data_IF_345461046670
#
_entry.id   IF_345461046670
#
_cell.length_a   1.000
_cell.length_b   1.000
_cell.length_c   1.000
_cell.angle_alpha   90.00
_cell.angle_beta   90.00
_cell.angle_gamma   90.00
#
_symmetry.space_group_name_H-M   'P 1'
#
loop_
_entity.id
_entity.type
_entity.pdbx_description
1 polymer ?
#
# COMPACT_ATOMS: atom_id res chain seq x y z
N UNK A 1 -5.91 -41.51 7.30
CA UNK A 1 -6.34 -39.97 6.76
C UNK A 1 -5.58 -39.10 8.20
N UNK A 2 -5.80 -40.14 9.66
CA UNK A 2 -5.84 -38.72 11.00
C UNK A 2 -4.13 -38.55 10.87
N UNK A 3 -3.37 -39.55 10.87
CA UNK A 3 -1.84 -38.95 10.78
C UNK A 3 -1.13 -38.05 9.46
N UNK A 4 -1.84 -37.78 8.27
CA UNK A 4 -1.61 -37.27 7.26
C UNK A 4 -1.86 -36.29 7.45
N UNK A 5 -3.25 -35.63 7.92
CA UNK A 5 -3.94 -34.24 8.30
C UNK A 5 -3.22 -33.85 9.52
N UNK A 6 -3.04 -34.55 10.37
CA UNK A 6 -2.08 -33.58 11.69
C UNK A 6 -0.90 -32.88 11.08
N UNK A 7 0.14 -33.81 10.60
CA UNK A 7 1.28 -33.43 9.87
C UNK A 7 1.30 -32.71 8.47
N UNK A 8 0.28 -32.69 7.80
CA UNK A 8 -0.39 -31.64 6.93
C UNK A 8 -0.09 -30.36 7.59
N UNK A 9 -1.26 -30.36 8.60
CA UNK A 9 -1.96 -29.22 9.33
C UNK A 9 -0.18 -28.75 10.07
N UNK A 10 0.38 -29.37 11.23
CA UNK A 10 1.65 -29.29 11.77
C UNK A 10 2.67 -28.40 10.54
N UNK A 11 2.95 -29.02 9.75
CA UNK A 11 3.82 -28.07 8.81
C UNK A 11 3.29 -27.08 8.20
N UNK A 12 1.61 -26.68 7.89
CA UNK A 12 1.55 -25.35 8.03
C UNK A 12 1.66 -24.88 9.05
N UNK A 13 1.32 -24.96 10.13
CA UNK A 13 1.53 -23.92 11.42
C UNK A 13 3.03 -23.78 11.57
N UNK A 14 4.36 -24.30 11.73
CA UNK A 14 5.29 -24.21 11.58
C UNK A 14 5.93 -23.01 10.41
N UNK A 15 5.16 -23.15 9.39
CA UNK A 15 5.56 -22.14 8.43
C UNK A 15 5.16 -21.20 8.94
N UNK A 16 4.62 -20.49 9.94
CA UNK A 16 4.01 -19.63 10.25
C UNK A 16 5.36 -18.64 11.56
N UNK A 17 6.20 -19.37 11.52
CA UNK A 17 6.90 -19.31 12.63
C UNK A 17 7.89 -17.92 12.55
N UNK A 18 8.45 -18.14 11.28
CA UNK A 18 9.46 -17.45 10.78
C UNK A 18 9.17 -15.21 11.29
N UNK A 19 7.63 -15.83 11.46
CA UNK A 19 6.46 -14.18 11.62
C UNK A 19 6.82 -13.76 12.96
N UNK A 20 7.20 -14.63 13.66
CA UNK A 20 7.78 -13.81 15.14
C UNK A 20 9.09 -13.41 15.19
N UNK A 21 10.13 -13.61 14.58
CA UNK A 21 11.19 -13.02 13.85
C UNK A 21 11.41 -11.43 13.57
N UNK A 22 10.24 -11.37 12.95
CA UNK A 22 10.06 -9.51 12.46
C UNK A 22 10.39 -8.79 13.50
N UNK A 23 11.09 -7.62 12.93
CA UNK A 23 11.42 -6.37 13.89
C UNK A 23 10.23 -5.83 14.42
N UNK A 24 10.72 -4.17 15.91
CA UNK A 24 9.62 -4.35 16.26
C UNK A 24 8.26 -3.70 15.67
N UNK A 25 8.47 -3.17 14.35
CA UNK A 25 7.42 -2.23 14.11
C UNK A 25 6.16 -3.53 13.11
N UNK A 26 6.60 -4.24 12.04
CA UNK A 26 6.34 -5.40 11.64
C UNK A 26 6.03 -6.33 12.88
N UNK A 27 6.52 -6.60 13.31
CA UNK A 27 6.33 -7.54 14.83
C UNK A 27 5.11 -6.96 15.22
N UNK A 28 4.87 -5.91 16.12
CA UNK A 28 3.77 -5.55 16.80
C UNK A 28 2.02 -5.39 16.04
N UNK A 29 2.33 -5.50 14.05
CA UNK A 29 1.28 -5.81 13.33
C UNK A 29 1.20 -7.04 13.26
N UNK A 30 1.94 -7.47 13.30
CA UNK A 30 1.77 -9.67 12.38
C UNK A 30 1.71 -10.02 13.48
N UNK A 31 2.06 -9.94 14.56
CA UNK A 31 2.15 -10.79 15.76
C UNK A 31 0.52 -11.57 16.06
N UNK A 32 -0.01 -10.38 16.01
CA UNK A 32 -1.35 -10.88 16.85
C UNK A 32 -2.30 -11.66 15.58
N UNK A 33 -1.71 -11.20 14.77
CA UNK A 33 -2.24 -11.84 13.38
C UNK A 33 -1.95 -13.44 13.85
N UNK A 34 -0.69 -13.62 13.26
CA UNK A 34 -0.03 -14.52 13.47
C UNK A 34 -0.21 -15.63 14.86
N UNK A 35 -0.60 -15.17 15.83
CA UNK A 35 -0.68 -15.79 16.95
C UNK A 35 -2.17 -16.17 17.00
N UNK A 36 -3.53 -15.56 16.34
CA UNK A 36 -4.64 -15.79 16.14
C UNK A 36 -4.92 -17.37 15.30
N UNK A 37 -3.81 -16.77 13.72
CA UNK A 37 -4.00 -17.85 13.00
C UNK A 37 -3.33 -19.17 13.45
N UNK A 38 -1.75 -19.46 13.83
CA UNK A 38 -1.78 -20.11 14.90
C UNK A 38 -2.36 -21.64 15.37
N UNK A 39 -3.05 -20.45 16.83
CA UNK A 39 -3.88 -21.05 17.32
C UNK A 39 -5.19 -22.01 16.67
N UNK A 40 -5.96 -20.52 15.61
CA UNK A 40 -6.62 -21.55 15.16
C UNK A 40 -6.47 -22.72 14.34
N UNK A 41 -5.24 -22.72 13.55
CA UNK A 41 -5.24 -24.26 13.02
C UNK A 41 -4.40 -25.24 13.76
N UNK A 42 -3.63 -24.50 15.16
CA UNK A 42 -3.80 -25.85 16.26
C UNK A 42 -4.92 -26.72 16.58
N UNK A 43 -5.80 -25.50 17.23
CA UNK A 43 -6.80 -25.91 16.94
C UNK A 43 -7.86 -26.80 16.35
N UNK A 44 -7.93 -26.26 14.99
CA UNK A 44 -8.62 -27.73 13.96
C UNK A 44 -7.92 -28.75 13.65
N UNK A 45 -6.34 -28.57 13.68
CA UNK A 45 -5.68 -29.86 13.96
C UNK A 45 -6.25 -31.07 14.63
N UNK A 46 -6.03 -30.72 15.98
CA UNK A 46 -6.83 -31.34 17.35
C UNK A 46 -8.17 -31.65 17.20
N UNK A 47 -9.07 -30.70 16.33
CA UNK A 47 -10.16 -31.27 16.56
C UNK A 47 -10.47 -31.87 14.98
N UNK A 48 -9.67 -31.98 14.45
CA UNK A 48 -9.67 -32.78 12.86
C UNK A 48 -9.49 -34.16 13.34
N UNK A 49 -8.67 -34.32 14.38
CA UNK A 49 -8.32 -35.79 15.08
C UNK A 49 -9.02 -36.19 16.05
N UNK A 50 -9.91 -35.64 16.83
CA UNK A 50 -10.93 -35.93 18.16
C UNK A 50 -12.00 -35.83 17.77
N UNK A 51 -12.59 -34.91 16.63
CA UNK A 51 -14.06 -34.60 16.87
C UNK A 51 -14.45 -35.44 15.43
N UNK A 52 -13.58 -35.03 14.31
CA UNK A 52 -14.07 -35.41 13.08
C UNK A 52 -14.02 -37.07 13.18
N UNK A 53 -13.25 -37.57 13.21
CA UNK A 53 -13.51 -39.13 13.73
C UNK A 53 -14.62 -39.71 14.38
N UNK A 54 -15.42 -39.07 15.60
CA UNK A 54 -16.47 -39.13 16.14
C UNK A 54 -17.56 -38.73 15.70
N UNK A 55 -17.80 -37.60 14.86
CA UNK A 55 -18.79 -36.94 14.04
C UNK A 55 -19.15 -38.30 12.87
N UNK A 56 -17.99 -38.43 12.59
CA UNK A 56 -18.65 -39.36 11.27
C UNK A 56 -18.94 -40.99 11.69
N UNK A 57 -18.58 -41.27 12.92
CA UNK A 57 -19.39 -42.38 13.27
C UNK A 57 -20.86 -42.34 13.48
N UNK A 58 -21.00 -41.25 13.90
CA UNK A 58 -22.83 -40.76 14.75
C UNK A 58 -23.30 -40.24 13.20
N UNK A 59 -22.57 -39.28 12.75
CA UNK A 59 -23.28 -38.86 11.23
C UNK A 59 -23.19 -39.81 9.80
N UNK A 60 -22.59 -40.21 9.83
CA UNK A 60 -22.57 -41.69 8.65
C UNK A 60 -23.04 -42.56 9.09
N UNK A 61 -24.26 -42.89 8.44
CA UNK A 61 -24.92 -44.15 8.90
C UNK A 61 -25.57 -44.75 7.14
N UNK A 62 -25.50 -46.01 7.05
CA UNK A 62 -26.18 -46.52 6.00
C UNK A 62 -24.68 -47.08 5.14
N UNK A 63 -25.34 -47.72 3.99
CA UNK A 63 -24.17 -48.62 2.77
C UNK A 63 -23.59 -46.95 2.48
N UNK A 64 -22.46 -46.79 2.39
CA UNK A 64 -21.39 -46.18 1.65
C UNK A 64 -21.54 -46.46 0.20
N UNK A 65 -21.94 -46.21 -0.95
CA UNK A 65 -21.26 -46.36 -1.98
C UNK A 65 -20.00 -46.50 -2.33
N UNK A 66 -19.63 -47.61 -3.03
CA UNK A 66 -18.35 -47.87 -3.54
C UNK A 66 -18.00 -46.00 -4.29
N UNK A 67 -16.80 -45.86 -3.94
CA UNK A 67 -16.30 -44.45 -4.69
C UNK A 67 -15.98 -44.64 -6.73
N UNK A 68 -16.04 -45.98 -6.77
CA UNK A 68 -16.09 -46.25 -8.36
C UNK A 68 -17.14 -45.78 -9.17
N UNK A 69 -18.07 -45.77 -8.03
CA UNK A 69 -20.01 -45.29 -8.39
C UNK A 69 -19.80 -44.06 -9.24
N UNK A 70 -19.04 -42.90 -8.61
CA UNK A 70 -19.66 -41.58 -8.84
C UNK A 70 -18.73 -41.27 -10.14
N UNK A 71 -19.72 -40.83 -11.08
CA UNK A 71 -19.16 -40.62 -12.15
C UNK A 71 -17.55 -39.98 -12.31
N UNK A 72 -18.04 -38.68 -11.42
CA UNK A 72 -17.69 -37.45 -11.39
C UNK A 72 -15.61 -38.07 -9.93
N UNK A 73 -15.88 -39.09 -9.55
CA UNK A 73 -14.49 -39.64 -9.47
C UNK A 73 -14.08 -40.50 -10.43
N UNK A 74 -14.90 -41.20 -11.28
CA UNK A 74 -14.15 -41.89 -12.44
C UNK A 74 -13.34 -40.81 -13.50
N UNK A 75 -14.12 -40.01 -13.63
CA UNK A 75 -13.79 -38.80 -14.71
C UNK A 75 -12.55 -38.56 -14.11
N UNK A 76 -12.33 -37.76 -12.91
CA UNK A 76 -11.24 -37.62 -12.40
C UNK A 76 -10.09 -38.41 -12.26
N UNK A 77 -10.39 -39.78 -12.18
CA UNK A 77 -9.30 -40.61 -12.23
C UNK A 77 -8.87 -40.69 -13.30
N UNK A 78 -9.51 -41.56 -14.54
CA UNK A 78 -9.24 -41.20 -16.04
C UNK A 78 -8.41 -40.37 -16.04
N UNK A 79 -8.36 -39.00 -16.18
CA UNK A 79 -7.35 -37.23 -16.06
C UNK A 79 -6.40 -37.59 -15.53
N UNK A 80 -6.64 -37.97 -14.00
CA UNK A 80 -4.76 -38.10 -12.74
C UNK A 80 -4.31 -39.24 -13.31
N UNK A 81 -4.90 -40.60 -13.37
CA UNK A 81 -4.26 -41.63 -13.67
C UNK A 81 -3.03 -41.96 -14.66
N UNK A 82 -3.14 -41.40 -16.14
CA UNK A 82 -1.57 -41.13 -16.77
C UNK A 82 -0.82 -40.22 -16.75
N UNK A 83 -1.39 -39.06 -15.92
CA UNK A 83 -0.29 -38.26 -15.32
C UNK A 83 0.40 -38.66 -14.12
N UNK A 84 -0.40 -39.40 -13.30
CA UNK A 84 0.40 -39.92 -12.09
C UNK A 84 1.06 -41.30 -12.72
N UNK A 85 1.15 -41.95 -13.71
CA UNK A 85 2.22 -43.13 -14.23
C UNK A 85 3.20 -42.53 -15.11
N UNK A 86 2.95 -41.40 -15.55
CA UNK A 86 3.95 -40.70 -16.52
C UNK A 86 5.04 -40.27 -15.30
N UNK A 87 4.57 -39.48 -14.22
CA UNK A 87 5.58 -38.83 -13.50
C UNK A 87 6.11 -40.21 -12.50
N UNK A 88 5.74 -41.54 -12.20
CA UNK A 88 6.34 -42.44 -11.44
C UNK A 88 7.04 -42.99 -12.24
N UNK A 89 7.05 -43.13 -13.86
CA UNK A 89 7.84 -43.93 -14.43
C UNK A 89 9.10 -43.02 -15.04
N UNK A 90 9.11 -41.83 -14.68
CA UNK A 90 9.69 -41.00 -14.90
C UNK A 90 10.78 -40.13 -13.56
N UNK A 91 10.87 -40.87 -12.62
CA UNK A 91 11.14 -39.98 -11.39
C UNK A 91 12.05 -38.81 -11.96
N UNK A 92 13.27 -38.81 -12.46
CA UNK A 92 14.49 -38.12 -12.65
C UNK A 92 13.81 -36.90 -13.89
N UNK A 93 13.07 -37.07 -15.19
CA UNK A 93 12.17 -35.69 -15.40
C UNK A 93 11.63 -35.02 -14.89
N UNK A 94 11.07 -35.11 -13.85
CA UNK A 94 9.73 -35.31 -13.10
C UNK A 94 10.58 -34.20 -12.39
N UNK A 95 11.91 -34.77 -11.42
CA UNK A 95 12.59 -34.01 -10.48
C UNK A 95 13.28 -32.85 -11.39
N UNK A 96 13.97 -32.85 -12.35
CA UNK A 96 14.63 -32.27 -12.89
C UNK A 96 13.39 -30.97 -13.62
N UNK A 97 12.28 -31.76 -14.21
CA UNK A 97 11.32 -30.19 -14.46
C UNK A 97 10.84 -29.48 -12.84
N UNK A 98 10.75 -30.34 -11.70
CA UNK A 98 10.35 -29.11 -10.91
C UNK A 98 11.50 -28.19 -10.51
N UNK A 99 12.35 -28.97 -10.45
CA UNK A 99 13.74 -27.80 -10.02
C UNK A 99 14.20 -26.95 -11.29
N UNK A 100 13.85 -26.95 -11.83
CA UNK A 100 13.92 -25.80 -13.32
C UNK A 100 12.54 -25.01 -13.39
N UNK A 101 11.51 -25.45 -13.19
CA UNK A 101 10.09 -24.61 -12.38
C UNK A 101 10.55 -23.69 -11.01
N UNK A 102 11.15 -23.84 -10.33
CA UNK A 102 11.76 -23.35 -9.33
C UNK A 102 12.45 -22.56 -9.34
N UNK A 103 13.39 -23.00 -10.50
CA UNK A 103 14.43 -22.30 -10.48
C UNK A 103 13.97 -20.80 -11.49
N UNK A 104 13.23 -21.27 -12.14
CA UNK A 104 12.47 -20.35 -13.16
C UNK A 104 11.64 -19.17 -12.00
N UNK A 105 11.30 -19.30 -11.12
CA UNK A 105 10.41 -18.30 -10.08
C UNK A 105 11.82 -17.41 -9.47
N UNK A 106 13.30 -17.58 -9.50
CA UNK A 106 14.33 -16.48 -9.26
C UNK A 106 14.36 -15.25 -10.26
N UNK A 107 14.02 -15.47 -11.57
CA UNK A 107 14.18 -14.33 -12.03
C UNK A 107 12.94 -13.24 -12.01
N UNK A 108 11.82 -13.86 -11.79
CA UNK A 108 10.54 -12.98 -11.07
C UNK A 108 10.68 -12.63 -9.74
N UNK A 109 10.94 -13.51 -8.60
CA UNK A 109 11.09 -12.55 -7.60
C UNK A 109 12.65 -12.11 -7.39
N UNK A 110 13.68 -12.25 -8.41
CA UNK A 110 14.54 -10.60 -8.33
C UNK A 110 14.10 -9.77 -8.93
N UNK A 111 12.92 -9.27 -9.78
CA UNK A 111 12.60 -8.29 -9.83
C UNK A 111 11.61 -7.58 -9.06
N UNK A 112 10.95 -8.54 -8.17
CA UNK A 112 9.93 -8.24 -7.36
C UNK A 112 10.52 -7.26 -6.19
N UNK A 113 10.28 -5.83 -5.51
CA UNK A 113 10.66 -4.64 -5.14
C UNK A 113 10.04 -5.14 -3.38
N UNK A 114 10.29 -5.35 -2.72
CA UNK A 114 9.81 -5.89 -1.20
C UNK A 114 9.32 -4.08 -0.23
N UNK A 115 7.86 -4.72 0.23
CA UNK A 115 7.13 -3.37 0.80
C UNK A 115 7.06 -3.51 1.86
N UNK A 116 6.74 -3.18 2.73
CA UNK A 116 6.37 -3.53 4.24
C UNK A 116 4.87 -4.24 4.28
N UNK A 117 4.11 -3.02 3.63
CA UNK A 117 2.51 -2.94 3.73
C UNK A 117 2.12 -2.97 2.38
N UNK A 118 1.32 -4.04 1.28
CA UNK A 118 1.03 -3.29 0.10
C UNK A 118 -0.05 -2.18 0.32
N UNK A 119 0.18 -1.07 -0.58
CA UNK A 119 -1.16 -0.01 -0.46
C UNK A 119 -2.03 -0.39 -0.77
N UNK A 120 -2.83 -0.30 0.44
CA UNK A 120 -4.31 -0.79 0.41
C UNK A 120 -5.65 0.38 -0.20
N UNK A 121 -6.03 0.00 -1.54
CA UNK A 121 -7.15 0.65 -2.09
C UNK A 121 -8.11 0.84 -1.52
N UNK A 122 -8.09 2.03 -0.48
CA UNK A 122 -9.62 2.63 -0.05
C UNK A 122 -10.92 3.19 -0.26
N UNK A 123 -10.60 3.55 -1.91
CA UNK A 123 -11.29 4.47 -2.42
C UNK A 123 -11.68 5.99 -2.03
N UNK A 124 -10.66 5.90 -1.00
CA UNK A 124 -10.62 7.66 -0.60
C UNK A 124 -8.64 7.33 -0.85
N UNK A 125 -8.68 8.94 -0.55
CA UNK A 125 -7.13 9.97 -1.32
C UNK A 125 -7.13 10.83 0.25
N UNK A 126 -6.11 10.61 0.93
CA UNK A 126 -5.68 11.65 1.81
C UNK A 126 -4.79 12.83 1.00
N UNK A 127 -5.39 14.10 0.92
CA UNK A 127 -4.19 15.02 0.42
C UNK A 127 -3.97 15.85 1.59
N UNK A 128 -2.40 15.94 1.80
CA UNK A 128 -1.97 16.02 2.97
C UNK A 128 -1.03 17.41 2.47
N UNK A 129 -0.65 18.69 2.26
CA UNK A 129 0.09 19.91 1.97
C UNK A 129 1.28 20.00 2.71
N UNK A 130 2.14 20.20 2.98
CA UNK A 130 2.95 20.43 3.99
C UNK A 130 3.08 22.21 3.40
N UNK A 131 2.67 22.98 4.26
CA UNK A 131 2.81 24.13 3.77
C UNK A 131 3.83 25.14 5.37
N UNK A 132 4.11 26.33 4.35
CA UNK A 132 4.82 26.85 5.48
C UNK A 132 4.38 27.35 6.96
N UNK A 133 4.90 26.93 8.23
CA UNK A 133 4.64 26.85 9.51
C UNK A 133 3.99 28.52 10.00
N UNK A 134 4.81 29.57 9.16
CA UNK A 134 4.37 31.11 9.44
C UNK A 134 3.19 30.98 8.74
N UNK A 135 2.43 30.37 7.77
CA UNK A 135 1.12 30.70 7.21
C UNK A 135 0.09 31.09 7.99
N UNK A 136 -0.20 32.39 7.81
CA UNK A 136 -1.72 32.68 8.60
C UNK A 136 -3.01 31.57 8.40
N UNK A 137 -3.42 31.87 8.85
CA UNK A 137 -5.11 31.38 8.71
C UNK A 137 -6.19 31.54 7.54
N UNK A 138 -5.67 33.12 7.19
CA UNK A 138 -6.94 33.48 6.51
C UNK A 138 -5.92 32.95 5.38
N UNK A 139 -4.68 32.55 4.70
CA UNK A 139 -3.83 31.92 3.41
C UNK A 139 -4.40 30.31 3.46
N UNK A 140 -3.91 30.05 4.91
CA UNK A 140 -4.63 28.58 5.31
C UNK A 140 -5.84 28.18 4.38
N UNK A 141 -7.05 29.24 4.63
CA UNK A 141 -8.28 29.00 4.41
C UNK A 141 -8.28 29.01 2.68
N UNK A 142 -7.53 30.37 1.99
CA UNK A 142 -7.92 30.38 0.59
C UNK A 142 -6.85 29.21 -0.33
N UNK A 143 -5.69 28.92 0.59
CA UNK A 143 -5.28 27.85 -0.41
C UNK A 143 -6.10 26.19 -0.22
N UNK A 144 -6.59 26.30 1.20
CA UNK A 144 -7.66 24.95 1.06
C UNK A 144 -8.86 25.23 -0.05
N UNK A 145 -9.58 26.29 0.15
CA UNK A 145 -10.83 26.41 -1.17
C UNK A 145 -10.42 26.41 -1.99
N UNK A 146 -8.81 26.71 -2.82
CA UNK A 146 -7.98 26.38 -4.13
C UNK A 146 -7.80 25.08 -4.68
N UNK A 147 -7.11 24.51 -3.53
CA UNK A 147 -6.83 22.78 -3.67
C UNK A 147 -8.24 22.06 -3.90
N UNK A 148 -9.14 22.38 -2.94
CA UNK A 148 -10.28 21.09 -2.62
C UNK A 148 -11.50 21.50 -4.18
N UNK A 149 -11.49 22.67 -4.50
CA UNK A 149 -12.21 23.13 -5.66
C UNK A 149 -11.02 22.52 -7.04
N UNK A 150 -9.84 23.07 -6.87
CA UNK A 150 -9.06 22.32 -8.45
C UNK A 150 -9.11 20.42 -8.35
N UNK A 151 -8.69 19.38 -6.93
CA UNK A 151 -9.43 18.25 -6.92
C UNK A 151 -10.93 18.58 -7.09
N UNK A 152 -11.93 19.03 -7.02
CA UNK A 152 -13.00 18.38 -6.87
C UNK A 152 -13.55 18.57 -8.35
N UNK A 153 -12.48 19.12 -9.27
CA UNK A 153 -12.98 19.44 -10.78
C UNK A 153 -12.20 17.99 -11.49
N UNK A 154 -12.09 17.27 -11.11
CA UNK A 154 -11.36 15.60 -11.77
C UNK A 154 -13.04 15.26 -11.48
N UNK A 155 -13.02 14.30 -12.70
CA UNK A 155 -14.07 13.52 -12.86
C UNK A 155 -14.18 12.29 -11.65
N UNK A 156 -12.96 11.53 -11.53
CA UNK A 156 -12.91 10.16 -10.60
C UNK A 156 -13.26 10.83 -9.44
N UNK A 157 -13.70 12.03 -8.57
CA UNK A 157 -13.81 12.92 -7.16
C UNK A 157 -14.80 12.82 -7.38
N UNK A 158 -16.03 12.01 -6.21
CA UNK A 158 -16.99 12.08 -5.67
C UNK A 158 -17.00 13.36 -4.90
N UNK A 159 -16.62 13.69 -4.05
CA UNK A 159 -16.54 14.49 -2.56
C UNK A 159 -15.21 14.82 -2.17
N UNK A 160 -15.05 16.49 -1.55
CA UNK A 160 -13.55 16.75 -1.48
C UNK A 160 -14.27 17.16 0.64
N UNK A 161 -13.25 16.68 1.23
CA UNK A 161 -13.92 17.58 2.59
C UNK A 161 -12.19 17.90 3.57
N UNK A 162 -11.69 19.29 3.10
CA UNK A 162 -10.92 19.55 3.98
C UNK A 162 -10.75 20.19 5.16
N UNK A 163 -9.98 20.18 6.17
CA UNK A 163 -9.35 20.71 7.52
C UNK A 163 -8.54 21.30 7.54
N UNK A 164 -8.44 22.33 8.63
CA UNK A 164 -7.17 23.03 8.67
C UNK A 164 -6.73 23.03 10.01
N UNK A 165 -5.79 22.79 10.81
CA UNK A 165 -5.47 22.59 11.64
C UNK A 165 -5.53 21.87 12.70
N UNK A 166 -6.03 22.10 13.97
CA UNK A 166 -6.14 20.75 15.08
C UNK A 166 -7.76 20.46 15.28
N UNK A 167 -8.15 19.36 15.31
CA UNK A 167 -10.05 19.45 15.96
C UNK A 167 -9.63 19.77 17.40
N UNK A 168 -11.04 20.40 18.10
CA UNK A 168 -10.67 20.78 19.62
C UNK A 168 -11.01 19.52 20.23
N UNK A 169 -9.69 18.60 20.51
CA UNK A 169 -9.61 17.52 21.22
C UNK A 169 -7.92 17.53 21.66
N UNK A 170 -7.57 17.07 22.95
CA UNK A 170 -6.15 16.82 23.52
C UNK A 170 -5.30 15.61 22.90
N UNK A 171 -5.92 15.05 21.47
CA UNK A 171 -5.73 14.14 20.87
C UNK A 171 -5.04 14.58 19.66
N UNK A 172 -5.18 15.59 18.80
CA UNK A 172 -5.15 15.63 17.38
C UNK A 172 -3.92 17.33 18.10
N UNK A 173 -2.65 17.19 17.47
CA UNK A 173 -1.29 18.11 17.83
C UNK A 173 -1.27 18.67 16.54
N UNK A 174 -1.81 18.50 15.96
CA UNK A 174 -1.84 19.29 14.49
C UNK A 174 -1.77 20.56 14.60
N UNK A 175 -0.81 21.76 13.74
CA UNK A 175 -0.64 22.98 14.00
C UNK A 175 -1.67 23.40 12.89
N UNK A 176 -1.63 24.72 12.30
CA UNK A 176 -2.51 25.68 11.84
C UNK A 176 -1.71 25.51 10.43
N UNK A 177 -0.57 24.82 10.02
CA UNK A 177 -0.03 24.86 8.65
C UNK A 177 0.01 23.32 7.86
N UNK A 178 -0.70 23.15 9.17
CA UNK A 178 -1.57 21.39 8.90
C UNK A 178 -2.90 21.30 8.22
N UNK A 179 -3.05 20.83 6.76
CA UNK A 179 -4.20 21.15 5.91
C UNK A 179 -4.75 19.32 5.58
N UNK A 180 -5.51 19.12 5.73
CA UNK A 180 -5.93 17.48 5.84
C UNK A 180 -7.45 17.93 5.06
N UNK A 181 -6.84 17.25 3.99
CA UNK A 181 -8.43 16.82 2.35
C UNK A 181 -8.39 15.41 2.11
N UNK A 182 -9.80 15.25 2.72
CA UNK A 182 -10.20 13.97 2.30
C UNK A 182 -10.93 14.07 1.14
N UNK A 183 -10.55 12.97 0.24
CA UNK A 183 -11.01 12.62 -1.44
C UNK A 183 -11.83 11.61 -1.74
N UNK A 184 -12.89 11.69 -1.43
CA UNK A 184 -13.74 10.52 -1.82
C UNK A 184 -13.32 10.61 -3.27
N UNK A 185 -13.24 9.21 -3.64
CA UNK A 185 -13.46 8.38 -5.43
C UNK A 185 -14.27 8.00 -5.46
N UNK A 186 -14.81 8.33 -7.03
CA UNK A 186 -15.85 6.91 -7.68
C UNK A 186 -15.63 5.61 -7.00
N UNK A 187 -16.06 4.80 -6.60
CA UNK A 187 -16.16 3.20 -6.86
C UNK A 187 -16.43 2.51 -7.76
N UNK A 188 -17.33 3.34 -8.83
CA UNK A 188 -17.10 2.27 -10.10
C UNK A 188 -16.32 2.77 -10.69
N UNK A 189 -15.11 1.88 -11.24
CA UNK A 189 -13.82 2.24 -11.91
C UNK A 189 -13.90 2.41 -13.79
N UNK A 190 -15.59 1.89 -13.88
CA UNK A 190 -15.98 2.19 -15.37
C UNK A 190 -16.13 3.39 -15.54
N UNK A 191 -16.35 4.39 -14.55
CA UNK A 191 -16.58 5.43 -14.80
C UNK A 191 -15.08 6.49 -14.88
N UNK A 192 -14.23 5.80 -14.54
CA UNK A 192 -12.85 6.43 -14.28
C UNK A 192 -12.30 6.43 -15.91
N UNK A 193 -11.29 7.87 -15.99
CA UNK A 193 -10.84 7.50 -17.27
C UNK A 193 -10.19 7.08 -18.05
N UNK A 194 -10.13 6.19 -19.05
CA UNK A 194 -9.64 5.19 -19.85
C UNK A 194 -8.35 6.01 -19.79
N UNK A 195 -7.56 4.37 -19.80
CA UNK A 195 -6.28 4.51 -21.01
C UNK A 195 -5.72 3.87 -21.98
N UNK A 196 -5.59 3.63 -23.09
CA UNK A 196 -5.18 3.08 -23.87
C UNK A 196 -3.69 2.09 -23.32
N UNK A 197 -3.89 0.59 -24.22
CA UNK A 197 -2.75 -0.20 -23.44
C UNK A 197 -2.28 -0.82 -24.50
N UNK A 198 -0.95 -0.54 -24.52
CA UNK A 198 -0.10 -0.94 -25.95
C UNK A 198 0.35 -2.27 -25.24
N UNK A 199 -0.63 -3.68 -25.77
CA UNK A 199 0.01 -5.23 -25.57
C UNK A 199 0.50 -5.87 -26.80
N UNK A 200 1.30 -7.00 -26.16
CA UNK A 200 2.28 -7.73 -27.53
C UNK A 200 1.73 -8.17 -28.36
N UNK A 201 -0.18 -7.81 -28.46
CA UNK A 201 -1.05 -7.78 -29.88
C UNK A 201 -1.50 -7.22 -30.35
N UNK A 202 -0.82 -5.60 -29.99
CA UNK A 202 -1.68 -4.36 -30.40
C UNK A 202 -1.34 -4.23 -31.94
N UNK A 203 -0.17 -4.81 -32.47
CA UNK A 203 0.45 -4.83 -33.72
C UNK A 203 -0.65 -6.04 -34.77
N UNK A 204 -1.56 -6.96 -34.15
CA UNK A 204 -2.32 -8.06 -34.42
C UNK A 204 -3.14 -7.25 -35.56
N UNK A 205 -3.62 -8.61 -36.55
CA UNK A 205 -4.77 -8.32 -37.69
C UNK A 205 -5.94 -8.13 -36.55
N UNK A 206 -7.18 -7.71 -36.70
CA UNK A 206 -8.20 -7.46 -35.82
C UNK A 206 -9.16 -8.60 -35.46
N UNK A 207 -8.97 -9.72 -36.29
CA UNK A 207 -9.80 -11.18 -36.62
C UNK A 207 -8.92 -11.82 -35.43
N UNK A 208 -7.54 -11.33 -35.44
CA UNK A 208 -6.99 -12.75 -34.16
C UNK A 208 -7.33 -11.78 -32.66
N UNK A 209 -7.20 -10.59 -32.73
CA UNK A 209 -7.56 -9.49 -31.57
C UNK A 209 -8.67 -9.91 -30.65
N UNK A 210 -9.85 -10.28 -31.55
CA UNK A 210 -10.87 -10.42 -31.03
C UNK A 210 -11.17 -11.21 -29.84
N UNK A 211 -10.60 -12.26 -30.01
CA UNK A 211 -10.71 -13.54 -28.87
C UNK A 211 -10.05 -13.17 -27.59
N UNK A 212 -8.68 -12.40 -27.76
CA UNK A 212 -7.89 -12.00 -26.62
C UNK A 212 -8.54 -10.61 -26.20
N UNK A 213 -8.93 -9.23 -26.76
CA UNK A 213 -9.68 -8.12 -26.18
C UNK A 213 -10.80 -8.23 -25.87
N UNK A 214 -11.84 -9.36 -26.33
CA UNK A 214 -12.92 -9.64 -25.82
C UNK A 214 -12.83 -10.20 -24.43
N UNK A 215 -12.10 -11.41 -24.10
CA UNK A 215 -11.94 -12.19 -22.95
C UNK A 215 -11.86 -12.14 -21.79
N UNK A 216 -10.07 -12.00 -22.49
CA UNK A 216 -8.81 -11.59 -21.20
C UNK A 216 -8.41 -10.38 -20.98
N UNK A 217 -8.42 -9.27 -21.93
CA UNK A 217 -7.15 -7.98 -22.06
C UNK A 217 -7.91 -7.56 -22.32
N UNK A 218 -8.93 -6.35 -21.87
CA UNK A 218 -9.06 -5.07 -22.90
C UNK A 218 -8.16 -4.09 -23.44
N UNK A 219 -8.27 -3.50 -24.35
CA UNK A 219 -7.09 -2.46 -25.59
C UNK A 219 -7.33 -1.25 -24.18
N UNK A 220 -8.17 -1.06 -23.80
CA UNK A 220 -8.37 0.56 -22.76
C UNK A 220 -8.77 -0.28 -22.08
N UNK A 221 -7.96 0.30 -20.51
CA UNK A 221 -8.42 0.00 -18.91
C UNK A 221 -8.91 1.54 -18.25
N UNK A 222 -9.63 1.66 -17.22
CA UNK A 222 -9.88 2.74 -16.04
C UNK A 222 -8.40 3.29 -16.10
N UNK A 223 -7.89 4.28 -15.27
CA UNK A 223 -6.94 4.45 -15.10
C UNK A 223 -6.73 4.12 -13.58
N UNK A 224 -5.20 3.68 -13.00
CA UNK A 224 -5.23 3.44 -11.40
C UNK A 224 -4.59 4.62 -10.41
N UNK A 225 -5.19 5.16 -9.29
CA UNK A 225 -5.13 5.07 -8.54
C UNK A 225 -3.66 6.04 -8.46
N UNK A 226 -2.82 5.51 -8.97
CA UNK A 226 -1.06 6.39 -9.27
C UNK A 226 -0.98 7.21 -10.46
N UNK A 227 -1.88 6.88 -11.57
CA UNK A 227 -1.96 7.58 -12.61
C UNK A 227 -2.72 8.72 -12.24
N UNK A 228 -4.20 8.78 -11.27
CA UNK A 228 -5.13 9.92 -11.05
C UNK A 228 -3.79 10.92 -9.90
N UNK A 229 -3.35 10.18 -9.23
CA UNK A 229 -2.35 11.09 -8.31
C UNK A 229 -1.17 11.50 -9.22
N UNK A 230 -0.27 11.13 -10.51
CA UNK A 230 0.33 11.69 -10.86
C UNK A 230 0.76 12.06 -12.42
N UNK A 231 -0.53 11.57 -12.66
CA UNK A 231 -0.71 11.57 -14.22
C UNK A 231 -0.29 10.64 -15.22
N UNK A 232 -0.28 10.52 -16.39
CA UNK A 232 0.66 9.65 -17.43
C UNK A 232 0.35 10.05 -18.57
N UNK A 233 1.49 9.12 -19.19
CA UNK A 233 1.61 9.20 -20.50
C UNK A 233 1.13 8.52 -21.53
N UNK A 234 0.67 8.24 -22.24
CA UNK A 234 -0.14 7.33 -23.58
C UNK A 234 0.79 7.53 -24.30
N UNK A 235 1.76 6.27 -25.40
CA UNK A 235 1.87 5.76 -26.80
C UNK A 235 2.48 6.91 -27.30
N UNK A 236 1.29 7.99 -27.65
CA UNK A 236 1.56 9.06 -28.48
C UNK A 236 2.33 10.07 -27.78
N UNK A 237 2.95 10.11 -26.64
CA UNK A 237 3.51 10.70 -25.89
C UNK A 237 2.48 11.94 -25.27
N UNK A 238 1.28 12.43 -25.02
CA UNK A 238 0.22 12.85 -25.02
C UNK A 238 0.40 12.91 -23.46
N UNK A 239 0.56 14.09 -22.58
CA UNK A 239 0.62 13.77 -20.85
C UNK A 239 -0.77 14.51 -20.43
N UNK A 240 -1.32 13.44 -19.43
CA UNK A 240 -2.14 13.90 -18.91
C UNK A 240 -2.39 14.07 -17.89
N UNK A 241 -2.47 15.46 -17.27
CA UNK A 241 -1.79 15.47 -15.85
C UNK A 241 -2.79 14.74 -14.73
N UNK A 242 -2.47 14.73 -13.95
CA UNK A 242 -2.76 14.01 -12.14
C UNK A 242 -3.20 15.34 -11.57
N UNK A 243 -3.67 14.58 -10.53
CA UNK A 243 -4.30 15.88 -9.13
C UNK A 243 -2.68 16.17 -8.40
N UNK A 244 -1.74 15.99 -8.52
CA UNK A 244 -0.53 16.29 -7.84
C UNK A 244 -0.42 17.31 -9.08
N UNK A 245 -0.52 17.37 -10.22
CA UNK A 245 -0.13 18.64 -11.34
C UNK A 245 -0.94 19.69 -10.90
N UNK A 246 -2.35 19.42 -10.80
CA UNK A 246 -3.57 20.31 -10.95
C UNK A 246 -3.37 21.46 -9.41
N UNK A 247 -2.88 20.55 -8.45
CA UNK A 247 -2.40 21.66 -6.69
C UNK A 247 -0.89 21.55 -6.72
N UNK A 248 -0.17 21.67 -7.84
CA UNK A 248 1.28 22.36 -7.62
C UNK A 248 1.70 23.69 -7.33
N UNK A 249 1.67 24.20 -6.17
CA UNK A 249 1.74 25.34 -5.59
C UNK A 249 3.29 26.05 -5.10
N UNK A 250 3.94 27.16 -5.65
CA UNK A 250 5.11 27.00 -5.15
C UNK A 250 5.30 27.47 -3.70
N UNK A 251 6.52 26.71 -2.91
CA UNK A 251 6.53 26.46 -1.63
C UNK A 251 5.56 25.41 -0.78
N UNK A 252 4.92 24.50 -1.89
CA UNK A 252 4.09 23.79 -1.11
C UNK A 252 4.68 22.24 -1.84
N UNK A 253 4.61 21.70 -0.63
CA UNK A 253 5.03 19.54 -1.43
C UNK A 253 3.98 19.10 -0.80
N UNK A 254 3.25 18.41 -1.85
CA UNK A 254 1.86 17.47 -1.50
C UNK A 254 2.44 16.22 -1.23
N UNK A 255 1.44 15.59 -0.35
CA UNK A 255 1.25 13.91 -0.11
C UNK A 255 0.03 13.15 -0.14
N UNK A 256 -0.02 12.43 -0.92
CA UNK A 256 -0.80 11.80 -1.52
C UNK A 256 -1.28 9.78 -0.68
N UNK A 257 -1.22 10.04 0.66
CA UNK A 257 -1.49 8.72 1.24
C UNK A 257 -3.16 7.88 1.14
N UNK A 258 -2.95 6.66 1.83
CA UNK A 258 -4.23 6.48 1.52
C UNK A 258 -4.54 6.76 3.13
N UNK A 259 -5.80 6.77 3.63
CA UNK A 259 -6.04 7.48 5.08
C UNK A 259 -5.66 6.57 6.11
N UNK A 260 -5.91 5.11 6.21
CA UNK A 260 -5.73 4.02 6.90
C UNK A 260 -4.02 4.01 6.85
N UNK A 261 -3.48 4.00 5.83
CA UNK A 261 -1.82 4.09 5.54
C UNK A 261 -1.03 5.33 6.34
N UNK A 262 -1.92 6.30 5.97
CA UNK A 262 -1.43 7.39 6.67
C UNK A 262 -1.00 7.28 8.39
N UNK A 263 -2.14 6.93 8.69
CA UNK A 263 -2.22 6.49 9.96
C UNK A 263 -1.16 5.81 10.88
N UNK A 264 -1.11 4.71 9.79
CA UNK A 264 -0.09 3.72 10.62
C UNK A 264 1.37 4.52 10.38
N UNK A 265 1.98 5.15 9.10
CA UNK A 265 2.78 5.68 9.15
C UNK A 265 3.35 6.45 9.97
N UNK A 266 2.40 7.52 10.50
CA UNK A 266 1.85 8.48 11.17
C UNK A 266 2.13 7.92 12.75
N UNK A 267 2.06 6.72 13.54
CA UNK A 267 1.80 6.23 14.53
C UNK A 267 3.15 5.50 14.72
N UNK A 268 3.67 5.49 13.28
CA UNK A 268 5.23 4.35 13.60
C UNK A 268 5.96 5.05 13.76
N UNK A 269 6.29 6.14 12.80
CA UNK A 269 7.41 7.12 12.19
C UNK A 269 7.45 8.11 12.98
N UNK A 270 5.77 8.85 12.86
CA UNK A 270 6.09 10.40 13.19
C UNK A 270 5.75 10.64 11.63
N UNK A 271 6.16 10.45 10.62
CA UNK A 271 6.11 11.43 9.52
C UNK A 271 4.97 11.01 8.32
N UNK A 272 4.56 12.07 7.71
CA UNK A 272 3.45 11.60 7.09
C UNK A 272 3.78 10.76 5.85
N UNK A 273 4.86 10.89 5.46
CA UNK A 273 5.67 9.97 4.28
C UNK A 273 5.75 8.91 4.50
N UNK A 274 5.92 7.71 3.75
CA UNK A 274 6.51 6.66 3.74
C UNK A 274 7.64 6.57 4.26
N UNK A 275 8.63 7.49 3.57
CA UNK A 275 10.32 7.60 3.61
C UNK A 275 10.59 8.71 5.00
N UNK A 276 11.47 8.55 5.47
CA UNK A 276 11.40 9.70 6.44
C UNK A 276 12.90 10.08 6.80
N UNK A 277 13.77 10.60 6.67
CA UNK A 277 15.35 10.70 7.47
C UNK A 277 14.81 11.79 8.63
N UNK A 278 15.03 10.81 9.92
CA UNK A 278 15.40 12.22 11.06
C UNK A 278 16.99 12.49 11.18
N UNK A 279 17.23 13.60 11.42
CA UNK A 279 17.96 13.90 11.74
C UNK A 279 17.96 14.82 13.10
N UNK A 280 19.15 14.27 14.29
CA UNK A 280 18.87 14.52 15.40
C UNK A 280 19.94 15.28 15.80
N UNK A 281 20.13 16.06 16.65
CA UNK A 281 21.11 17.24 17.25
C UNK A 281 20.87 17.89 18.15
N UNK A 282 21.79 18.61 18.93
CA UNK A 282 21.50 19.59 19.97
C UNK A 282 21.37 20.90 19.00
N UNK A 283 22.08 21.43 18.12
CA UNK A 283 21.70 22.87 17.64
C UNK A 283 21.15 22.95 16.32
N UNK A 284 20.25 23.25 16.32
CA UNK A 284 19.22 23.83 15.48
C UNK A 284 19.57 24.23 13.90
N UNK A 285 20.33 25.09 14.13
CA UNK A 285 21.05 25.64 12.59
C UNK A 285 21.63 24.60 11.72
N UNK A 286 22.84 23.86 12.42
CA UNK A 286 23.51 22.67 12.02
C UNK A 286 22.21 21.78 11.57
N UNK A 287 21.24 21.62 12.20
CA UNK A 287 20.34 20.47 11.45
C UNK A 287 19.67 20.87 10.35
N UNK A 288 19.21 21.46 10.55
CA UNK A 288 18.77 22.75 8.86
C UNK A 288 19.67 22.60 8.05
N UNK A 289 20.51 22.72 8.41
CA UNK A 289 21.50 22.60 7.06
C UNK A 289 21.80 21.39 7.02
N UNK A 290 22.01 20.33 7.45
CA UNK A 290 22.13 18.68 7.43
C UNK A 290 20.71 18.56 6.79
N UNK A 291 19.70 19.22 7.18
CA UNK A 291 18.53 18.09 6.65
C UNK A 291 18.42 18.73 5.06
N UNK A 292 18.78 19.85 4.89
CA UNK A 292 19.11 20.37 3.40
C UNK A 292 19.83 19.93 2.24
N UNK A 293 21.25 19.39 3.08
CA UNK A 293 21.96 18.41 2.57
C UNK A 293 21.59 17.43 2.35
N UNK A 294 20.67 16.87 2.99
CA UNK A 294 20.38 15.11 2.77
C UNK A 294 18.92 15.69 2.09
N UNK A 295 18.29 16.68 1.88
CA UNK A 295 17.20 16.87 0.99
C UNK A 295 17.33 16.70 -0.26
N UNK A 296 18.61 17.47 -0.39
CA UNK A 296 19.38 17.96 -1.85
C UNK A 296 20.28 16.09 -2.62
N UNK A 297 20.42 15.64 -1.71
CA UNK A 297 21.24 14.02 -1.99
C UNK A 297 20.27 13.28 -2.63
N UNK A 298 18.81 12.95 -1.71
CA UNK A 298 17.78 12.27 -1.96
C UNK A 298 17.33 12.82 -3.39
N UNK A 299 17.02 13.85 -3.63
CA UNK A 299 16.51 14.44 -5.15
C UNK A 299 17.24 13.56 -6.56
N UNK A 300 18.27 13.56 -6.05
CA UNK A 300 19.42 12.78 -6.74
C UNK A 300 18.93 11.41 -7.57
N UNK A 301 18.14 10.93 -6.50
CA UNK A 301 18.00 9.11 -6.33
C UNK A 301 16.95 9.27 -7.29
N UNK A 302 16.99 8.17 -8.35
CA UNK A 302 16.10 8.04 -9.85
C UNK A 302 14.46 7.37 -8.25
N UNK A 303 13.44 8.07 -8.85
CA UNK A 303 12.30 8.21 -8.63
C UNK A 303 11.86 8.41 -7.41
N UNK A 304 12.72 9.44 -7.19
CA UNK A 304 11.98 10.58 -5.94
C UNK A 304 11.53 11.64 -6.72
N UNK A 305 10.32 11.44 -6.25
CA UNK A 305 9.08 12.72 -6.36
C UNK A 305 9.42 14.43 -6.31
N UNK A 306 9.83 14.00 -4.46
CA UNK A 306 10.36 15.13 -4.13
C UNK A 306 10.79 14.90 -2.50
N UNK A 307 11.40 16.06 -1.82
CA UNK A 307 12.17 15.93 -0.42
C UNK A 307 12.00 17.12 -0.45
N UNK A 308 11.77 17.63 1.47
CA UNK A 308 11.53 18.69 1.34
C UNK A 308 11.47 18.52 3.70
N UNK A 309 12.30 19.27 3.85
CA UNK A 309 12.56 20.12 5.13
C UNK A 309 11.35 20.13 5.99
N UNK A 310 11.02 18.93 6.74
CA UNK A 310 9.99 19.52 8.38
C UNK A 310 10.77 20.20 9.36
N UNK A 311 11.40 21.28 9.24
CA UNK A 311 11.63 21.83 10.93
C UNK A 311 10.83 22.99 10.71
N UNK A 312 10.79 23.69 12.54
CA UNK A 312 10.40 24.43 12.56
C UNK A 312 11.43 25.78 11.76
N UNK A 313 11.06 26.95 11.47
CA UNK A 313 11.66 28.01 10.78
C UNK A 313 13.11 28.31 11.88
N UNK A 314 14.19 28.64 11.91
CA UNK A 314 14.90 29.15 12.78
C UNK A 314 14.48 30.37 13.12
N UNK A 315 13.80 31.04 13.78
CA UNK A 315 13.92 32.34 14.53
C UNK A 315 14.56 32.97 14.03
N UNK A 316 15.25 33.61 13.75
CA UNK A 316 16.36 34.49 13.97
C UNK A 316 15.66 35.62 14.70
N UNK A 317 15.85 35.05 16.07
CA UNK A 317 15.52 36.28 17.38
C UNK A 317 16.28 37.66 17.29
N UNK A 318 15.80 38.36 16.79
CA UNK A 318 16.88 39.67 16.21
C UNK A 318 16.24 40.26 18.06
N UNK A 319 16.87 39.90 18.69
CA UNK A 319 17.30 40.88 20.26
C UNK A 319 17.41 42.08 20.05
N UNK A 320 16.17 42.63 19.69
CA UNK A 320 16.29 44.08 19.59
C UNK A 320 16.18 44.46 21.32
N UNK A 321 17.48 44.59 21.64
CA UNK A 321 17.58 45.29 23.03
C UNK A 321 16.96 46.85 23.60
N UNK A 322 15.86 46.67 23.81
CA UNK A 322 15.30 48.26 23.83
C UNK A 322 16.17 48.46 25.65
N UNK A 323 16.87 49.17 25.29
CA UNK A 323 17.95 50.09 26.68
C UNK A 323 16.30 51.13 27.30
N UNK A 324 15.45 50.52 28.01
CA UNK A 324 14.84 51.66 28.53
C UNK A 324 15.56 52.31 29.74
N UNK A 325 15.70 53.56 29.11
CA UNK A 325 16.44 54.17 29.86
C UNK A 325 16.08 54.89 31.17
N UNK A 326 16.22 54.48 32.12
CA UNK A 326 15.55 55.09 33.78
C UNK A 326 15.03 56.62 33.44
N UNK A 327 13.65 57.22 33.46
CA UNK A 327 13.33 58.27 34.04
C UNK A 327 14.47 58.57 34.55
N UNK A 328 14.67 60.28 34.38
CA UNK A 328 15.23 61.22 35.62
C UNK A 328 14.01 61.40 37.14
N UNK A 329 14.00 60.74 37.81
CA UNK A 329 13.26 61.02 39.03
C UNK A 329 13.29 62.89 39.67
N UNK A 330 11.92 63.15 39.51
CA UNK A 330 11.57 64.20 39.85
C UNK A 330 11.41 64.13 41.75
N UNK A 331 12.49 65.07 41.98
CA UNK A 331 12.66 64.97 43.37
C UNK A 331 11.29 66.00 44.67
#
# INVERSE_FOLDING_TARGET
>A
VGPNLFFSLLVITVSFLPIFVLGEQSGRLFTPLALTKTFAIAAGALLGITIVPVLMVYLIRGKIPKEDRNPLNRWSQKLYEPFFWFVMRHPAITLVTVLLLGASTIYPLSKMGSEFMPPLDECDLLYMPTVDPSVSITKSKELLQQTDKLIKSFPEVVSVHGKIGRADTATDPAPLSMIETVVQLETDRDKWRQRDVNRFFSDWPDWTKFIFTKTFWPESRPINVQELKFGWQDADGTRHPGLNDAVSFPGMANAWPFPIENRINMLSTGIKTPVGIKVLGPDLATLSRLADEAAAAVLTVPGTLSAYLSAPPVATTSTSTSTVRPRPGTG
#
